data_IF_174433744637
#
_entry.id   IF_174433744637
#
_cell.length_a   1.000
_cell.length_b   1.000
_cell.length_c   1.000
_cell.angle_alpha   90.00
_cell.angle_beta   90.00
_cell.angle_gamma   90.00
#
_symmetry.space_group_name_H-M   'P 1'
#
loop_
_entity.id
_entity.type
_entity.pdbx_description
1 polymer ?
#
# COMPACT_ATOMS: atom_id res chain seq x y z
N UNK A 1 20.94 11.11 -15.98
CA UNK A 1 19.80 11.07 -15.68
C UNK A 1 18.85 9.72 -15.44
N UNK A 2 18.96 8.90 -14.75
CA UNK A 2 18.08 7.58 -14.99
C UNK A 2 16.76 7.93 -15.23
N UNK A 3 16.23 6.51 -15.81
CA UNK A 3 14.56 6.67 -16.20
C UNK A 3 14.08 5.48 -14.79
N UNK A 4 12.96 6.65 -14.36
CA UNK A 4 12.08 5.49 -13.20
C UNK A 4 11.33 4.66 -14.08
N UNK A 5 11.26 3.62 -13.38
CA UNK A 5 10.20 2.47 -14.32
C UNK A 5 9.26 2.35 -13.09
N UNK A 6 8.14 2.49 -13.28
CA UNK A 6 6.68 2.84 -12.16
C UNK A 6 6.05 1.52 -13.25
N UNK A 7 5.68 0.63 -11.79
CA UNK A 7 4.54 -0.31 -12.77
C UNK A 7 3.10 0.07 -12.59
N UNK A 8 2.37 -0.66 -13.24
CA UNK A 8 0.83 -0.61 -13.19
C UNK A 8 -0.38 -1.97 -12.82
N UNK A 9 -0.98 -1.65 -11.96
CA UNK A 9 -1.16 -2.90 -10.70
C UNK A 9 -3.20 -2.91 -11.33
N UNK A 10 -3.11 -2.28 -12.85
CA UNK A 10 -4.35 -2.31 -12.97
C UNK A 10 -5.76 -2.56 -12.24
N UNK A 11 -6.86 -2.52 -12.98
CA UNK A 11 -8.21 -2.25 -12.12
C UNK A 11 -8.98 -1.00 -12.33
N UNK A 12 -10.24 -1.26 -11.95
CA UNK A 12 -11.18 -0.16 -11.76
C UNK A 12 -11.18 1.52 -10.80
N UNK A 13 -10.66 0.69 -10.06
CA UNK A 13 -10.38 1.54 -8.71
C UNK A 13 -9.20 1.79 -7.95
N UNK A 14 -8.43 2.63 -8.34
CA UNK A 14 -6.80 3.20 -7.84
C UNK A 14 -6.55 3.71 -6.74
N UNK A 15 -5.92 3.75 -5.95
CA UNK A 15 -4.89 4.79 -5.06
C UNK A 15 -3.49 5.08 -5.47
N UNK A 16 -3.37 6.12 -5.48
CA UNK A 16 -2.18 7.42 -6.01
C UNK A 16 -1.97 7.57 -4.67
N UNK A 17 -0.29 8.41 -5.14
CA UNK A 17 0.17 9.23 -3.63
C UNK A 17 -0.32 10.36 -3.87
N UNK A 18 -1.11 10.76 -2.94
CA UNK A 18 -1.21 12.25 -3.16
C UNK A 18 -0.62 13.29 -3.36
N UNK A 19 1.10 13.06 -3.16
CA UNK A 19 1.44 14.18 -3.84
C UNK A 19 2.02 14.65 -5.15
N UNK A 20 1.92 13.46 -5.88
CA UNK A 20 2.89 13.31 -6.99
C UNK A 20 1.71 11.88 -8.30
N UNK A 21 0.30 11.84 -7.59
CA UNK A 21 -0.32 11.02 -8.49
C UNK A 21 0.22 9.78 -9.03
N UNK A 22 1.17 9.25 -8.30
CA UNK A 22 1.98 7.69 -8.69
C UNK A 22 1.22 6.63 -8.33
N UNK A 23 0.54 5.59 -9.15
CA UNK A 23 -0.70 5.08 -9.16
C UNK A 23 0.85 3.91 -7.78
N UNK A 24 0.36 3.68 -7.22
CA UNK A 24 0.45 2.72 -5.67
C UNK A 24 -0.54 0.93 -5.73
N UNK A 25 -1.61 1.01 -5.66
CA UNK A 25 -2.97 -0.03 -5.84
C UNK A 25 -4.06 0.34 -6.36
N UNK A 26 -4.83 -0.31 -6.01
CA UNK A 26 -6.36 -0.74 -6.31
C UNK A 26 -7.29 -1.59 -5.54
N UNK A 27 -8.55 -1.15 -5.70
CA UNK A 27 -9.26 -1.61 -4.74
C UNK A 27 -9.92 -2.94 -4.22
N UNK A 28 -9.37 -4.23 -5.19
CA UNK A 28 -9.34 -5.33 -5.10
C UNK A 28 -8.19 -5.78 -4.36
N UNK A 29 -7.14 -5.19 -4.01
CA UNK A 29 -6.22 -4.79 -3.04
C UNK A 29 -6.15 -5.01 -0.99
N UNK A 30 -7.81 -4.07 -1.33
CA UNK A 30 -7.77 -3.55 -0.14
C UNK A 30 -8.59 -4.68 0.81
N UNK A 31 -7.57 -4.62 2.20
CA UNK A 31 -7.96 -6.04 2.54
C UNK A 31 -8.99 -5.53 3.78
N UNK A 32 -8.33 -4.09 4.89
CA UNK A 32 -9.13 -3.81 5.44
C UNK A 32 -9.40 -1.83 5.70
N UNK A 33 -10.33 -1.39 6.37
CA UNK A 33 -10.30 0.25 6.43
C UNK A 33 -10.26 0.70 8.23
N UNK A 34 -9.72 -0.46 8.77
CA UNK A 34 -10.08 -0.30 10.17
C UNK A 34 -8.47 -0.21 10.99
N UNK A 35 -7.59 0.55 10.20
CA UNK A 35 -6.71 0.40 10.78
C UNK A 35 -6.24 2.06 10.90
N UNK A 36 -5.50 2.42 11.56
CA UNK A 36 -5.08 3.76 11.72
C UNK A 36 -3.35 3.76 12.41
N UNK A 37 -2.63 5.02 11.79
CA UNK A 37 -1.66 5.38 11.61
C UNK A 37 -1.56 7.10 12.07
N UNK A 38 -0.46 7.59 11.80
CA UNK A 38 0.21 8.64 12.64
C UNK A 38 -1.04 10.20 12.38
N UNK A 39 -1.49 10.06 10.76
CA UNK A 39 -2.07 10.70 10.22
C UNK A 39 -3.50 10.17 10.88
N UNK A 40 -4.05 9.47 11.45
CA UNK A 40 -5.96 9.04 11.70
C UNK A 40 -5.52 7.57 10.99
N UNK A 41 -6.87 7.52 9.71
CA UNK A 41 -7.47 6.27 9.27
C UNK A 41 -6.32 5.44 8.21
N UNK A 42 -6.21 4.26 8.44
CA UNK A 42 -5.41 3.63 7.18
C UNK A 42 -6.04 2.91 6.58
N UNK A 43 -5.79 2.08 5.85
CA UNK A 43 -5.77 0.99 4.95
C UNK A 43 -4.64 -0.06 4.79
N UNK A 44 -5.04 -1.49 4.94
CA UNK A 44 -4.61 -2.66 4.91
C UNK A 44 -4.81 -2.90 3.17
N UNK A 45 -3.47 -3.20 2.62
CA UNK A 45 -3.45 -3.97 1.29
C UNK A 45 -2.08 -4.81 1.38
N UNK A 46 -3.36 -5.87 0.57
CA UNK A 46 -2.06 -7.45 0.39
C UNK A 46 -1.02 -6.65 -0.65
N UNK A 47 -1.34 -5.97 -2.13
CA UNK A 47 -0.40 -5.79 -2.44
C UNK A 47 -0.15 -4.05 -3.20
N UNK A 48 1.12 -3.42 -3.15
CA UNK A 48 1.29 -1.99 -3.30
C UNK A 48 2.44 -1.93 -3.85
N UNK A 49 2.38 -1.52 -5.35
CA UNK A 49 3.68 -0.89 -6.49
C UNK A 49 4.25 0.14 -5.95
N UNK A 50 5.46 0.98 -6.44
CA UNK A 50 5.99 1.75 -6.67
C UNK A 50 6.42 2.47 -4.96
N UNK A 51 6.76 1.73 -4.26
CA UNK A 51 7.36 1.88 -3.18
C UNK A 51 8.77 2.11 -3.16
N UNK A 52 9.36 2.76 -1.97
CA UNK A 52 10.64 2.49 -1.76
C UNK A 52 10.20 2.15 0.21
N UNK A 53 11.40 1.33 0.45
CA UNK A 53 11.35 0.79 1.75
C UNK A 53 12.50 1.48 2.53
N UNK A 54 12.40 1.63 4.12
CA UNK A 54 13.43 1.97 5.12
C UNK A 54 14.16 0.78 5.86
N UNK A 55 15.06 1.21 6.71
CA UNK A 55 15.78 0.07 7.25
C UNK A 55 14.34 -0.80 7.67
N UNK A 56 14.39 -1.81 8.98
CA UNK A 56 13.54 -2.26 9.47
C UNK A 56 13.83 -1.88 10.83
N UNK A 57 12.33 -1.62 11.61
CA UNK A 57 12.30 -1.25 12.87
C UNK A 57 11.69 -1.74 13.69
N UNK A 58 11.83 -2.24 15.19
CA UNK A 58 11.20 -2.47 15.79
C UNK A 58 10.34 -1.70 16.22
N UNK A 59 8.97 -2.32 16.56
CA UNK A 59 7.57 -1.67 16.82
C UNK A 59 6.54 -1.73 17.47
N UNK A 60 6.40 -1.38 18.71
CA UNK A 60 5.45 -1.95 19.71
C UNK A 60 4.09 -1.68 19.66
N UNK A 61 3.51 -2.28 19.00
CA UNK A 61 1.69 -1.62 18.90
C UNK A 61 0.24 -2.41 19.73
N UNK A 62 -0.53 -2.26 19.81
CA UNK A 62 -1.92 -2.71 20.63
C UNK A 62 -1.91 -4.05 20.58
N UNK A 63 -1.71 -4.53 19.14
CA UNK A 63 -1.51 -5.79 19.16
C UNK A 63 -0.50 -7.04 19.51
N UNK A 64 0.30 -6.47 19.88
CA UNK A 64 2.05 -6.71 20.48
C UNK A 64 2.95 -6.42 19.32
N UNK A 65 4.08 -6.96 19.64
CA UNK A 65 5.55 -6.37 18.79
C UNK A 65 5.59 -7.22 17.28
N UNK A 66 6.21 -5.84 16.89
CA UNK A 66 6.21 -5.87 15.13
C UNK A 66 7.24 -5.64 14.61
N UNK A 67 7.82 -5.98 13.45
CA UNK A 67 9.31 -5.66 12.62
C UNK A 67 8.39 -4.91 11.43
N UNK A 68 8.67 -3.56 10.80
CA UNK A 68 8.08 -3.04 10.05
C UNK A 68 9.21 -2.59 9.36
N UNK A 69 8.44 -1.78 8.10
CA UNK A 69 9.38 -1.13 7.16
C UNK A 69 8.46 0.35 6.91
N UNK A 70 9.24 1.61 7.19
CA UNK A 70 8.44 2.82 6.66
C UNK A 70 8.34 2.69 5.12
N UNK A 71 7.50 2.98 4.54
CA UNK A 71 7.07 3.12 3.11
C UNK A 71 6.83 4.80 2.75
N UNK A 72 7.55 4.57 1.15
CA UNK A 72 7.52 6.04 0.61
C UNK A 72 7.36 5.95 -0.71
N UNK A 73 7.05 6.84 -1.65
CA UNK A 73 6.74 6.46 -2.76
C UNK A 73 7.90 6.57 -3.78
N UNK A 74 8.17 5.91 -4.23
CA UNK A 74 9.22 5.74 -5.74
C UNK A 74 9.78 6.45 -6.16
N UNK A 75 8.32 7.63 -6.79
CA UNK A 75 8.66 8.91 -7.44
C UNK A 75 9.16 10.05 -6.99
N UNK A 76 8.31 10.67 -5.80
CA UNK A 76 8.56 11.88 -4.74
C UNK A 76 8.85 11.24 -3.38
N UNK A 77 9.56 10.15 -2.91
CA UNK A 77 9.76 10.19 -1.59
C UNK A 77 9.09 10.68 -0.94
N UNK A 78 8.01 10.88 -0.81
CA UNK A 78 6.64 11.12 0.35
C UNK A 78 6.43 9.79 1.03
N UNK A 79 6.74 9.91 2.63
CA UNK A 79 5.86 8.70 3.59
C UNK A 79 4.99 9.16 3.36
N UNK A 80 4.10 7.10 3.24
CA UNK A 80 3.11 6.91 2.81
C UNK A 80 2.32 5.99 4.14
N UNK A 81 3.32 5.20 4.49
CA UNK A 81 3.01 4.15 5.62
C UNK A 81 4.07 3.36 6.09
N UNK A 82 3.40 2.32 5.92
CA UNK A 82 4.91 1.11 6.99
C UNK A 82 4.05 -0.37 6.19
N UNK A 83 5.01 -1.26 6.15
CA UNK A 83 4.61 -2.43 6.02
C UNK A 83 5.50 -3.48 7.18
N UNK A 84 4.39 -4.76 7.28
CA UNK A 84 4.92 -5.49 8.41
C UNK A 84 5.98 -6.54 7.19
N UNK A 85 6.69 -6.92 8.18
CA UNK A 85 7.75 -7.64 7.82
C UNK A 85 7.61 -9.05 8.73
N UNK A 86 7.04 -9.32 10.12
CA UNK A 86 7.30 -10.09 11.02
C UNK A 86 6.53 -9.26 12.38
N UNK A 87 5.03 -10.44 12.65
CA UNK A 87 4.86 -10.35 14.05
C UNK A 87 5.06 -11.46 14.59
N UNK A 88 5.30 -10.94 16.03
CA UNK A 88 5.28 -11.87 17.09
C UNK A 88 4.55 -12.68 17.75
N UNK A 89 3.04 -12.30 17.95
CA UNK A 89 1.87 -13.22 18.04
C UNK A 89 1.46 -13.90 16.97
N UNK A 90 0.89 -14.78 16.69
CA UNK A 90 0.36 -15.80 15.51
C UNK A 90 -1.08 -15.23 15.20
N UNK A 91 -1.62 -14.52 15.85
CA UNK A 91 -2.53 -14.34 15.91
C UNK A 91 -2.67 -12.98 15.17
N UNK A 92 -1.55 -12.55 14.77
CA UNK A 92 -1.28 -10.98 13.89
C UNK A 92 -0.53 -11.34 12.80
N UNK A 93 0.04 -12.62 12.55
CA UNK A 93 0.59 -12.90 11.01
C UNK A 93 0.05 -12.95 10.04
N UNK A 94 -1.39 -13.09 9.96
CA UNK A 94 -2.18 -12.34 8.69
C UNK A 94 -1.61 -11.16 8.04
N UNK A 95 -1.12 -10.26 8.88
CA UNK A 95 -0.10 -8.87 8.36
C UNK A 95 0.76 -8.66 7.49
N UNK A 96 1.52 -9.94 8.06
CA UNK A 96 2.86 -9.93 7.73
C UNK A 96 2.67 -9.77 5.70
N UNK A 97 3.87 -9.12 5.05
CA UNK A 97 4.15 -8.97 3.93
C UNK A 97 2.71 -8.22 3.31
N UNK A 98 1.97 -7.43 4.63
CA UNK A 98 1.19 -6.57 4.24
C UNK A 98 1.30 -5.10 4.26
N UNK A 99 1.06 -4.31 3.49
CA UNK A 99 0.82 -2.51 3.50
C UNK A 99 -0.09 -1.91 3.91
N UNK A 100 0.41 -1.04 4.85
CA UNK A 100 -0.52 0.05 5.69
C UNK A 100 -0.27 1.39 4.60
N UNK A 101 -1.24 1.66 4.02
CA UNK A 101 -0.98 3.42 4.00
C UNK A 101 -2.25 3.69 4.29
N UNK A 102 -1.43 5.59 4.80
CA UNK A 102 -2.37 6.66 5.64
C UNK A 102 -3.38 6.98 4.71
N UNK A 103 -4.90 7.12 4.80
CA UNK A 103 -5.93 8.12 4.04
C UNK A 103 -5.29 9.03 3.44
N UNK A 104 -4.69 9.86 4.39
CA UNK A 104 -4.64 11.27 4.75
C UNK A 104 -2.98 10.96 3.49
N UNK A 105 -2.90 10.41 2.95
CA UNK A 105 -1.14 9.93 2.07
C UNK A 105 -1.45 10.00 0.42
N UNK A 106 -3.13 9.59 0.52
CA UNK A 106 -3.22 8.71 -0.91
C UNK A 106 -4.56 9.15 -1.38
N UNK A 107 -4.73 8.90 -2.25
CA UNK A 107 -6.16 9.52 -3.13
C UNK A 107 -6.38 8.37 -3.85
N UNK A 108 -8.09 8.20 -3.19
CA UNK A 108 -8.69 6.97 -4.91
C UNK A 108 -9.27 7.73 -5.82
N UNK A 109 -9.28 7.32 -6.74
CA UNK A 109 -9.76 7.37 -8.28
C UNK A 109 -10.52 6.57 -9.08
N UNK A 110 -11.02 6.70 -10.39
CA UNK A 110 -11.64 5.60 -10.64
C UNK A 110 -10.40 5.45 -12.08
N UNK A 111 -10.32 4.00 -12.10
CA UNK A 111 -9.19 3.87 -13.18
C UNK A 111 -9.93 3.37 -14.61
N UNK A 112 -9.63 2.59 -15.40
CA UNK A 112 -9.73 2.05 -16.89
C UNK A 112 -10.22 0.97 -16.64
N UNK A 113 -11.72 0.84 -17.73
CA UNK A 113 -12.37 -0.47 -17.31
C UNK A 113 -11.21 -1.45 -18.12
N UNK A 114 -11.03 -2.87 -18.08
CA UNK A 114 -10.52 -3.81 -18.89
C UNK A 114 -11.28 -4.31 -19.54
N UNK A 115 -11.40 -3.67 -20.84
CA UNK A 115 -12.31 -4.60 -22.29
C UNK A 115 -11.67 -5.95 -21.71
N UNK A 116 -12.14 -6.79 -21.28
CA UNK A 116 -11.84 -8.49 -21.98
C UNK A 116 -12.82 -8.29 -22.86
N UNK A 117 -12.35 -9.14 -24.04
CA UNK A 117 -12.34 -9.21 -25.35
C UNK A 117 -13.34 -10.50 -24.62
N UNK A 118 -14.66 -10.38 -25.31
CA UNK A 118 -15.58 -11.63 -25.13
C UNK A 118 -14.99 -12.51 -26.18
N UNK A 119 -14.61 -13.61 -25.63
CA UNK A 119 -14.07 -14.79 -26.99
C UNK A 119 -16.02 -15.18 -27.28
N UNK A 120 -16.37 -14.81 -28.37
CA UNK A 120 -17.23 -15.29 -29.33
C UNK A 120 -17.24 -17.01 -29.78
N UNK A 121 -18.03 -17.99 -29.17
CA UNK A 121 -18.10 -19.30 -29.15
C UNK A 121 -17.17 -19.81 -30.10
#
# INVERSE_FOLDING_TARGET
>A
MGRIFLDHIGGTRLFSCANCDTILTNRSELISTRFTGATGRAFLFNKVVNLQYSEVQDRVMLTGRHMVRDVSCKNCNSKLGWIYEFATEDSQRYKEGRVILERALVRESEGFEEHVPSDNS
#
